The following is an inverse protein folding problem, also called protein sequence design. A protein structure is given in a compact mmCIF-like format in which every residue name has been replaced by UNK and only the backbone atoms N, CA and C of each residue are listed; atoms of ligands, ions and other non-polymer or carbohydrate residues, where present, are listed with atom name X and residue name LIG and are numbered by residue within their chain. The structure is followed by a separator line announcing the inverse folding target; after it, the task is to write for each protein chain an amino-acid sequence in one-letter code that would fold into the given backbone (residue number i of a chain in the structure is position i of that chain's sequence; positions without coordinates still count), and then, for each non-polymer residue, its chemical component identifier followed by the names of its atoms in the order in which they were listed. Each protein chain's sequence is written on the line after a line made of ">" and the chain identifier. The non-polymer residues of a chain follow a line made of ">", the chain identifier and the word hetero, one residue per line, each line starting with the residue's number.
data_IF_396915877807
#
_entry.id   IF_396915877807
#
_cell.length_a   1.000
_cell.length_b   1.000
_cell.length_c   1.000
_cell.angle_alpha   90.00
_cell.angle_beta   90.00
_cell.angle_gamma   90.00
#
_symmetry.space_group_name_H-M   'P 1'
#
loop_
_entity.id
_entity.type
_entity.pdbx_description
1 polymer ?
#
# COMPACT_ATOMS: atom_id res chain seq x y z
N UNK A 1 -36.17 -20.00 52.10
CA UNK A 1 -37.26 -20.70 52.02
C UNK A 1 -37.39 -20.73 50.57
N UNK A 2 -36.78 -22.38 50.59
CA UNK A 2 -37.50 -23.06 48.72
C UNK A 2 -36.35 -23.26 47.79
N UNK A 3 -35.49 -23.78 47.82
CA UNK A 3 -35.35 -24.74 45.92
C UNK A 3 -36.23 -24.92 45.26
N UNK A 4 -35.95 -25.08 44.25
CA UNK A 4 -36.46 -26.32 43.87
C UNK A 4 -35.65 -26.07 41.94
N UNK A 5 -34.48 -27.23 42.59
CA UNK A 5 -33.77 -27.78 40.85
C UNK A 5 -35.01 -28.67 40.47
N UNK A 6 -34.59 -28.78 39.02
CA UNK A 6 -34.53 -29.57 38.46
C UNK A 6 -33.92 -29.99 36.83
N UNK A 7 -33.69 -31.10 37.36
CA UNK A 7 -32.23 -32.00 35.62
C UNK A 7 -33.33 -32.38 34.98
N UNK A 8 -32.54 -32.68 33.72
CA UNK A 8 -32.83 -33.92 32.98
C UNK A 8 -31.66 -34.52 32.37
N UNK A 9 -30.92 -35.21 32.33
CA UNK A 9 -29.82 -36.02 31.38
C UNK A 9 -30.63 -36.98 30.31
N UNK A 10 -30.00 -36.72 28.82
CA UNK A 10 -30.23 -37.63 28.40
C UNK A 10 -28.81 -38.21 27.47
N UNK A 11 -28.60 -39.39 28.00
CA UNK A 11 -27.39 -39.85 27.19
C UNK A 11 -27.88 -40.61 26.03
N UNK A 12 -27.48 -41.10 25.02
CA UNK A 12 -27.50 -41.49 24.27
C UNK A 12 -25.98 -42.27 23.24
N UNK A 13 -25.48 -43.60 24.14
CA UNK A 13 -24.93 -44.14 23.28
C UNK A 13 -24.79 -44.54 22.01
N UNK A 14 -23.92 -44.49 20.96
CA UNK A 14 -24.10 -44.97 20.14
C UNK A 14 -22.34 -44.95 18.76
N UNK A 15 -21.49 -45.74 19.26
CA UNK A 15 -20.29 -45.89 18.16
C UNK A 15 -21.23 -46.30 17.10
N UNK A 16 -20.71 -45.34 15.52
CA UNK A 16 -20.38 -46.74 14.58
C UNK A 16 -19.46 -46.11 13.41
N UNK A 17 -18.38 -46.93 13.20
CA UNK A 17 -17.00 -46.24 12.30
C UNK A 17 -16.81 -47.45 11.16
N UNK A 18 -17.50 -46.74 10.22
CA UNK A 18 -17.52 -47.64 8.53
C UNK A 18 -16.16 -48.34 8.26
N UNK A 19 -15.89 -49.58 8.04
CA UNK A 19 -14.49 -50.30 7.51
C UNK A 19 -13.88 -49.93 6.38
N UNK A 20 -12.53 -49.25 6.33
CA UNK A 20 -11.98 -50.19 5.65
C UNK A 20 -11.06 -51.53 6.29
N UNK A 21 -10.53 -52.73 5.02
CA UNK A 21 -10.05 -52.55 3.47
C UNK A 21 -10.52 -53.78 2.78
N UNK A 22 -10.77 -54.35 1.74
CA UNK A 22 -9.88 -55.40 1.06
C UNK A 22 -9.61 -55.28 -0.14
N UNK A 23 -8.29 -55.73 -0.48
CA UNK A 23 -8.26 -55.52 -1.84
C UNK A 23 -8.32 -56.83 -2.46
N UNK A 24 -7.72 -56.61 -3.72
CA UNK A 24 -7.49 -58.01 -5.32
C UNK A 24 -9.08 -58.64 -5.45
N UNK A 25 -8.78 -58.21 -6.69
CA UNK A 25 -7.88 -59.23 -8.05
C UNK A 25 -8.22 -58.41 -9.23
N UNK A 26 -7.24 -59.05 -9.97
CA UNK A 26 -7.19 -59.10 -11.31
C UNK A 26 -6.67 -57.66 -11.89
N UNK A 27 -5.28 -57.34 -11.87
CA UNK A 27 -4.42 -56.61 -12.97
C UNK A 27 -4.56 -56.87 -13.94
N UNK A 28 -5.18 -56.35 -15.13
CA UNK A 28 -4.88 -56.21 -16.26
C UNK A 28 -4.24 -55.34 -17.21
N UNK A 29 -3.49 -56.03 -17.56
CA UNK A 29 -1.77 -55.90 -18.30
C UNK A 29 -2.08 -53.78 -19.76
N UNK A 30 -1.74 -52.93 -18.52
CA UNK A 30 -2.00 -51.56 -19.26
C UNK A 30 -0.56 -51.79 -20.64
N UNK A 31 -1.31 -51.98 -21.65
CA UNK A 31 -0.66 -51.50 -22.61
C UNK A 31 0.19 -50.23 -22.76
N UNK A 32 1.55 -50.77 -23.45
CA UNK A 32 2.39 -49.23 -23.42
C UNK A 32 1.95 -48.67 -24.53
N UNK A 33 0.96 -48.27 -24.63
CA UNK A 33 0.13 -47.26 -25.09
C UNK A 33 -0.30 -46.21 -24.64
N UNK A 34 -0.73 -46.57 -23.45
CA UNK A 34 -1.60 -45.96 -22.68
C UNK A 34 -0.41 -45.08 -21.85
N UNK A 35 0.65 -45.54 -21.08
CA UNK A 35 1.73 -44.14 -20.67
C UNK A 35 2.12 -43.80 -21.34
N UNK A 36 2.47 -43.89 -23.09
CA UNK A 36 2.71 -42.68 -23.85
C UNK A 36 1.79 -41.60 -23.84
N UNK A 37 0.60 -41.84 -23.56
CA UNK A 37 -0.61 -40.81 -24.12
C UNK A 37 -0.83 -39.64 -22.51
N UNK A 38 -0.42 -40.42 -21.42
CA UNK A 38 -0.07 -39.20 -20.43
C UNK A 38 1.06 -38.71 -20.91
N UNK A 39 2.15 -39.07 -20.90
CA UNK A 39 3.38 -38.15 -21.18
C UNK A 39 3.23 -37.27 -22.04
N UNK A 40 2.44 -37.62 -23.68
CA UNK A 40 2.08 -36.28 -24.64
C UNK A 40 1.67 -35.45 -23.99
N UNK A 41 0.75 -35.50 -22.94
CA UNK A 41 -0.25 -34.61 -22.68
C UNK A 41 0.43 -33.82 -21.63
N UNK A 42 1.25 -34.33 -20.37
CA UNK A 42 2.20 -33.56 -19.83
C UNK A 42 3.02 -32.40 -20.52
N UNK A 43 3.75 -32.78 -21.65
CA UNK A 43 4.63 -32.15 -22.50
C UNK A 43 3.79 -31.13 -23.22
N UNK A 44 2.67 -31.42 -23.85
CA UNK A 44 1.92 -30.57 -24.20
C UNK A 44 1.26 -29.40 -23.70
N UNK A 45 0.90 -29.39 -21.73
CA UNK A 45 0.91 -28.68 -20.54
C UNK A 45 2.37 -27.71 -20.47
N UNK A 46 3.31 -27.96 -20.65
CA UNK A 46 4.56 -27.41 -20.53
C UNK A 46 4.70 -26.59 -21.67
N UNK A 47 3.70 -27.07 -23.01
CA UNK A 47 4.57 -25.89 -23.75
C UNK A 47 3.25 -24.52 -24.02
N UNK A 48 1.95 -24.90 -23.14
CA UNK A 48 1.38 -23.80 -23.36
C UNK A 48 1.35 -22.85 -22.20
N UNK A 49 2.10 -23.03 -20.81
CA UNK A 49 2.45 -22.62 -19.50
C UNK A 49 3.56 -21.59 -19.79
N UNK A 50 3.49 -20.18 -20.18
CA UNK A 50 3.95 -19.00 -20.04
C UNK A 50 4.94 -19.37 -18.62
N UNK A 51 6.23 -18.99 -18.95
CA UNK A 51 6.72 -18.96 -17.40
C UNK A 51 6.47 -17.59 -16.37
N UNK A 52 6.07 -17.33 -15.25
CA UNK A 52 5.74 -16.27 -14.96
C UNK A 52 6.95 -14.90 -14.72
N UNK A 53 7.51 -15.55 -15.06
CA UNK A 53 9.16 -14.71 -15.17
C UNK A 53 9.01 -14.00 -16.85
N UNK A 54 8.53 -14.53 -17.28
CA UNK A 54 8.69 -13.71 -18.92
C UNK A 54 6.95 -12.65 -18.86
N UNK A 55 6.66 -11.99 -18.02
CA UNK A 55 5.71 -11.14 -17.64
C UNK A 55 5.94 -10.35 -16.67
N UNK A 56 7.21 -10.92 -16.14
CA UNK A 56 7.69 -9.63 -15.03
C UNK A 56 8.46 -8.58 -16.06
N UNK A 57 8.43 -7.68 -16.35
CA UNK A 57 9.35 -6.66 -16.59
C UNK A 57 8.63 -5.80 -17.86
N UNK A 58 7.29 -5.86 -18.21
CA UNK A 58 6.84 -5.38 -18.86
C UNK A 58 5.89 -3.93 -18.07
N UNK A 59 6.57 -3.41 -18.19
CA UNK A 59 6.02 -1.57 -17.35
C UNK A 59 5.76 -1.07 -18.56
N UNK A 60 4.84 -1.02 -19.34
CA UNK A 60 5.08 0.16 -20.46
C UNK A 60 4.70 1.49 -19.93
N UNK A 61 5.87 2.11 -19.42
CA UNK A 61 5.46 3.60 -18.79
C UNK A 61 4.72 4.50 -20.36
N UNK A 62 3.50 4.87 -20.33
CA UNK A 62 3.08 5.69 -21.10
C UNK A 62 4.31 7.11 -21.44
N UNK A 63 4.64 6.97 -22.93
CA UNK A 63 5.46 8.07 -23.32
C UNK A 63 4.63 9.32 -23.49
N UNK A 64 3.24 9.47 -22.87
CA UNK A 64 2.47 10.65 -23.48
C UNK A 64 2.26 11.32 -22.26
N UNK A 65 3.53 11.66 -21.27
CA UNK A 65 3.33 12.51 -20.19
C UNK A 65 3.86 13.85 -21.09
N UNK A 66 3.07 14.90 -20.82
CA UNK A 66 3.62 15.92 -20.90
C UNK A 66 5.15 16.36 -20.62
N UNK A 67 6.04 16.71 -21.18
CA UNK A 67 7.48 17.08 -20.73
C UNK A 67 7.29 17.90 -19.40
N UNK A 68 7.15 17.72 -18.44
CA UNK A 68 7.14 18.84 -17.44
C UNK A 68 8.03 19.35 -17.42
N UNK A 69 8.50 20.89 -18.02
CA UNK A 69 9.70 21.93 -17.18
C UNK A 69 10.48 21.25 -16.41
N UNK A 70 11.21 20.14 -16.48
CA UNK A 70 12.08 19.94 -14.92
C UNK A 70 12.45 21.21 -14.31
N UNK A 71 11.86 21.72 -13.52
CA UNK A 71 12.46 22.85 -12.90
C UNK A 71 13.00 21.90 -11.79
N UNK A 72 14.68 21.79 -11.68
CA UNK A 72 15.43 21.80 -10.97
C UNK A 72 15.39 22.51 -9.80
N UNK A 73 15.79 21.81 -8.35
CA UNK A 73 15.20 22.17 -7.37
C UNK A 73 16.39 23.53 -7.14
N UNK A 74 16.22 24.97 -6.42
CA UNK A 74 17.78 25.42 -6.39
C UNK A 74 18.86 24.57 -5.46
N UNK A 75 19.94 24.90 -5.80
CA UNK A 75 21.00 24.39 -4.66
C UNK A 75 21.01 24.70 -3.31
N UNK A 76 20.55 25.22 -2.67
CA UNK A 76 20.38 24.99 -0.90
C UNK A 76 19.58 24.72 -0.52
N UNK A 77 18.57 24.22 -1.80
CA UNK A 77 17.29 22.95 -1.55
C UNK A 77 17.53 21.73 -1.41
N UNK A 78 18.89 21.26 -2.23
CA UNK A 78 19.16 20.33 -2.73
C UNK A 78 19.93 19.31 -1.31
N UNK A 79 20.00 19.73 -0.01
CA UNK A 79 20.27 18.53 0.95
C UNK A 79 18.98 18.54 1.45
N UNK A 80 18.16 18.54 1.22
CA UNK A 80 16.65 18.11 1.57
C UNK A 80 16.23 17.19 0.55
N UNK A 81 16.37 16.68 -0.70
CA UNK A 81 16.52 15.64 -1.45
C UNK A 81 16.61 14.51 -0.82
N UNK A 82 15.64 13.14 -0.82
CA UNK A 82 15.72 12.28 -0.95
C UNK A 82 14.17 11.54 0.12
N UNK A 83 14.26 10.05 0.37
CA UNK A 83 13.50 9.35 1.08
C UNK A 83 12.81 10.04 2.53
N UNK A 84 11.88 10.45 3.54
CA UNK A 84 11.32 10.42 4.49
C UNK A 84 10.05 9.71 4.89
N UNK A 85 10.29 9.00 5.80
CA UNK A 85 9.26 8.34 6.67
C UNK A 85 8.76 8.80 7.81
N UNK A 86 7.53 8.17 8.23
CA UNK A 86 6.97 8.39 9.70
C UNK A 86 6.13 6.70 9.75
N UNK A 87 5.81 6.37 10.89
CA UNK A 87 4.75 5.63 11.20
C UNK A 87 3.39 6.41 11.83
N UNK A 88 2.78 6.05 11.36
CA UNK A 88 0.89 6.79 10.85
C UNK A 88 0.26 5.67 12.04
N UNK A 89 -0.09 6.02 13.12
CA UNK A 89 -1.23 5.06 13.86
C UNK A 89 -2.57 4.81 12.49
N UNK A 90 -3.38 3.65 12.95
CA UNK A 90 -4.47 3.90 11.65
C UNK A 90 -5.86 4.25 12.68
N UNK A 91 -6.08 4.56 14.10
CA UNK A 91 -7.05 5.06 14.67
C UNK A 91 -6.82 6.63 14.60
N UNK A 92 -6.30 7.73 14.57
CA UNK A 92 -6.32 8.92 14.49
C UNK A 92 -7.06 9.91 13.19
N UNK A 93 -7.24 8.58 12.20
CA UNK A 93 -7.99 9.28 11.08
C UNK A 93 -7.23 10.08 10.12
N UNK A 94 -6.32 10.06 9.77
CA UNK A 94 -5.27 10.46 9.13
C UNK A 94 -4.64 9.66 7.73
N UNK A 95 -5.04 8.68 7.93
CA UNK A 95 -4.46 7.33 6.76
C UNK A 95 -5.93 6.85 7.49
N UNK A 96 -6.37 6.04 5.84
CA UNK A 96 -7.88 5.18 5.37
C UNK A 96 -7.37 3.85 5.77
N UNK A 97 -6.70 4.14 7.12
CA UNK A 97 -6.86 2.17 8.16
C UNK A 97 -7.67 1.87 9.12
N UNK A 98 -7.78 0.60 9.58
CA UNK A 98 -8.76 0.88 10.77
C UNK A 98 -7.66 0.19 11.85
N UNK A 99 -6.46 -0.33 12.28
CA UNK A 99 -5.98 -0.98 12.93
C UNK A 99 -4.13 -1.33 12.68
N UNK A 100 -3.60 -0.83 13.80
CA UNK A 100 -2.03 -0.78 13.88
C UNK A 100 -1.49 0.64 13.29
N UNK A 101 -0.39 0.56 12.43
CA UNK A 101 0.34 1.31 11.93
C UNK A 101 0.23 1.48 10.52
N UNK A 102 0.69 2.09 9.44
CA UNK A 102 0.77 2.41 7.92
C UNK A 102 2.15 3.40 8.47
N UNK A 103 2.91 3.03 7.18
CA UNK A 103 4.34 4.00 6.92
C UNK A 103 3.76 4.77 5.85
N UNK A 104 4.18 6.74 6.20
CA UNK A 104 3.85 7.07 5.53
C UNK A 104 5.29 7.46 5.00
N UNK A 105 5.11 7.94 3.26
CA UNK A 105 6.66 7.97 2.96
C UNK A 105 6.80 9.15 1.87
N UNK A 106 7.51 10.10 2.09
CA UNK A 106 7.88 11.22 1.47
C UNK A 106 9.01 11.31 0.75
N UNK A 107 9.20 11.43 -0.74
CA UNK A 107 10.36 11.29 -1.47
C UNK A 107 10.57 12.75 -2.11
N UNK A 108 11.33 13.72 -1.61
CA UNK A 108 11.55 14.80 -2.08
C UNK A 108 12.94 15.01 -3.58
N UNK A 109 12.10 15.00 -4.57
CA UNK A 109 13.01 14.52 -5.83
C UNK A 109 13.97 15.93 -6.68
N UNK A 110 14.70 15.19 -6.79
CA UNK A 110 15.86 16.32 -7.75
C UNK A 110 14.92 17.65 -8.94
N UNK A 111 13.97 17.61 -9.07
CA UNK A 111 13.19 18.01 -10.22
C UNK A 111 12.02 19.00 -9.37
N UNK A 112 12.12 18.72 -8.32
CA UNK A 112 10.66 19.07 -7.39
C UNK A 112 10.03 18.27 -7.44
N UNK A 113 9.70 17.66 -7.62
CA UNK A 113 8.27 16.26 -7.96
C UNK A 113 8.39 15.94 -6.72
N UNK A 114 7.69 15.49 -5.80
CA UNK A 114 6.67 14.66 -4.98
C UNK A 114 6.56 13.15 -5.11
N UNK A 115 6.62 12.42 -4.50
CA UNK A 115 6.14 10.78 -4.06
C UNK A 115 5.96 10.68 -3.25
N UNK A 116 4.56 10.33 -2.81
CA UNK A 116 4.11 10.12 -1.60
C UNK A 116 3.44 8.88 -1.57
N UNK A 117 3.53 7.85 -0.77
CA UNK A 117 3.00 6.01 -0.66
C UNK A 117 2.82 6.00 0.93
N UNK A 118 2.05 5.56 0.89
CA UNK A 118 0.95 4.89 2.22
C UNK A 118 1.28 3.67 2.12
N UNK A 119 1.88 2.94 3.04
CA UNK A 119 2.28 0.88 3.26
C UNK A 119 1.79 0.97 4.54
N UNK A 120 0.80 0.01 4.10
CA UNK A 120 -0.24 -0.77 5.21
C UNK A 120 0.62 -2.01 5.47
N UNK A 121 1.14 -2.41 6.77
CA UNK A 121 1.95 -3.24 7.08
C UNK A 121 0.39 -4.79 7.10
N UNK A 122 0.65 -5.94 7.34
CA UNK A 122 -0.35 -6.68 7.64
C UNK A 122 -1.81 -7.03 6.72
N UNK A 123 -1.74 -5.95 5.31
CA UNK A 123 -2.61 -5.96 4.55
C UNK A 123 -2.55 -6.35 3.75
N UNK A 124 -2.64 -7.39 2.70
CA UNK A 124 -2.72 -7.45 1.10
C UNK A 124 -3.72 -6.92 0.72
N UNK A 125 -4.35 -5.68 0.38
CA UNK A 125 -5.37 -5.06 -0.35
C UNK A 125 -5.34 -5.70 -1.95
N UNK A 126 -6.32 -7.08 -2.15
CA UNK A 126 -6.73 -7.35 -3.52
C UNK A 126 -7.18 -6.12 -4.25
N UNK A 127 -6.86 -5.36 -5.08
CA UNK A 127 -6.84 -4.14 -5.40
C UNK A 127 -8.43 -4.19 -5.85
N UNK A 128 -8.83 -3.52 -4.86
CA UNK A 128 -10.63 -2.92 -5.43
C UNK A 128 -10.07 -1.90 -6.40
N UNK A 129 -11.10 -1.87 -7.53
CA UNK A 129 -10.89 -0.97 -8.75
C UNK A 129 -11.14 0.43 -7.88
N UNK A 130 -10.27 1.23 -7.70
CA UNK A 130 -9.94 2.57 -7.22
C UNK A 130 -11.39 3.31 -7.87
N UNK A 131 -12.46 3.45 -7.45
CA UNK A 131 -13.62 4.15 -8.01
C UNK A 131 -13.42 5.30 -9.60
N UNK A 132 -14.16 5.23 -9.85
CA UNK A 132 -14.32 5.73 -11.99
C UNK A 132 -13.38 6.66 -11.88
N UNK A 133 -12.26 7.62 -11.32
CA UNK A 133 -11.59 8.46 -10.78
C UNK A 133 -10.30 7.36 -11.42
N UNK A 134 -10.14 6.40 -12.01
CA UNK A 134 -8.99 5.29 -12.05
C UNK A 134 -8.06 6.14 -12.57
N UNK A 135 -6.96 6.55 -11.59
CA UNK A 135 -5.82 6.23 -12.18
C UNK A 135 -4.86 6.64 -10.95
N UNK A 136 -4.07 5.55 -10.34
CA UNK A 136 -3.14 5.66 -9.10
C UNK A 136 -1.65 5.81 -10.45
N UNK A 137 -1.73 6.46 -11.17
CA UNK A 137 -0.42 6.99 -11.93
C UNK A 137 0.09 8.40 -11.07
N UNK A 138 1.18 8.02 -10.40
CA UNK A 138 1.70 9.53 -10.17
C UNK A 138 1.16 10.61 -10.29
N UNK A 139 1.09 11.09 -8.96
CA UNK A 139 0.05 12.29 -8.52
C UNK A 139 1.15 13.43 -8.61
N UNK A 140 1.35 14.37 -9.54
CA UNK A 140 1.91 15.63 -10.09
C UNK A 140 2.25 16.39 -8.76
N UNK A 141 2.72 16.24 -7.69
CA UNK A 141 3.01 16.49 -6.97
C UNK A 141 4.45 17.22 -6.98
N UNK A 142 3.96 18.56 -6.07
CA UNK A 142 5.97 19.53 -6.14
C UNK A 142 6.23 19.82 -4.98
N UNK A 143 7.40 19.92 -4.74
CA UNK A 143 7.86 20.20 -3.27
C UNK A 143 8.34 21.66 -3.89
N UNK A 144 8.34 23.31 -2.68
CA UNK A 144 9.55 23.95 -2.54
C UNK A 144 9.98 24.24 -1.40
N UNK A 145 11.29 24.76 -1.07
CA UNK A 145 11.54 25.43 0.00
C UNK A 145 11.12 26.87 0.29
N UNK A 146 10.55 27.16 1.71
CA UNK A 146 10.63 28.69 1.92
C UNK A 146 11.50 28.79 2.83
N UNK A 147 12.69 29.49 2.30
CA UNK A 147 13.77 30.10 2.56
C UNK A 147 13.76 30.71 4.66
N UNK A 148 12.64 31.93 4.26
CA UNK A 148 12.65 32.64 5.32
C UNK A 148 11.81 31.99 6.17
N UNK A 149 10.98 31.60 6.35
CA UNK A 149 10.14 30.57 7.20
C UNK A 149 10.62 28.84 7.44
N UNK A 150 12.06 28.59 7.11
CA UNK A 150 12.74 27.18 6.83
C UNK A 150 11.49 26.10 7.00
N UNK A 151 10.87 25.94 5.80
CA UNK A 151 9.61 24.85 5.79
C UNK A 151 9.98 24.15 4.52
N UNK A 152 9.70 23.40 3.81
CA UNK A 152 9.67 22.22 2.80
C UNK A 152 8.09 22.32 2.68
N UNK A 153 7.63 23.05 1.39
CA UNK A 153 5.91 22.78 1.01
C UNK A 153 5.56 21.44 0.21
N UNK A 154 4.90 21.19 0.25
CA UNK A 154 4.38 20.25 -0.87
C UNK A 154 3.13 20.43 -1.12
N UNK A 155 3.24 21.20 -2.36
CA UNK A 155 2.03 21.08 -3.11
C UNK A 155 1.63 20.16 -3.96
N UNK A 156 0.41 19.82 -3.26
CA UNK A 156 -0.49 18.59 -4.40
C UNK A 156 -1.42 18.90 -5.52
N UNK A 157 -1.60 18.41 -5.99
CA UNK A 157 -2.27 18.58 -7.62
C UNK A 157 -3.92 18.74 -7.13
N UNK A 158 -4.48 18.58 -6.05
CA UNK A 158 -5.35 19.07 -5.69
C UNK A 158 -5.45 20.37 -5.17
N UNK A 159 -4.74 21.13 -5.53
CA UNK A 159 -4.31 22.51 -4.25
C UNK A 159 -4.58 22.65 -3.25
N UNK A 160 -3.98 21.22 -2.19
CA UNK A 160 -3.68 21.36 -1.24
C UNK A 160 -2.25 21.68 -1.00
N UNK A 161 -1.59 22.10 0.16
CA UNK A 161 -0.48 22.79 0.59
C UNK A 161 -0.12 21.78 1.45
N UNK A 162 0.77 20.59 1.89
CA UNK A 162 1.07 20.21 3.35
C UNK A 162 2.92 20.95 3.77
N UNK A 163 2.79 21.84 4.61
CA UNK A 163 4.22 22.37 5.46
C UNK A 163 4.62 21.43 6.65
N UNK A 164 5.57 21.64 6.50
CA UNK A 164 6.90 20.68 7.00
C UNK A 164 8.18 21.87 7.42
N UNK A 165 7.76 21.97 8.56
CA UNK A 165 9.17 22.92 9.45
C UNK A 165 10.28 21.89 9.49
N UNK A 166 11.40 22.63 9.18
CA UNK A 166 12.66 21.41 9.12
C UNK A 166 13.44 21.69 10.37
N UNK A 167 13.59 20.57 11.50
CA UNK A 167 13.90 20.34 12.57
C UNK A 167 15.57 20.20 12.87
N UNK A 168 15.76 19.85 11.33
CA UNK A 168 17.02 19.38 11.14
C UNK A 168 17.33 19.19 9.10
N UNK A 169 18.48 18.62 9.02
CA UNK A 169 18.72 17.33 7.70
C UNK A 169 17.87 16.74 7.61
N UNK A 170 17.67 15.62 8.38
CA UNK A 170 17.20 14.38 8.38
C UNK A 170 15.80 14.30 9.24
N UNK A 171 15.19 15.41 9.71
CA UNK A 171 13.94 15.72 10.47
C UNK A 171 13.02 16.66 10.03
N UNK A 172 11.85 16.41 9.49
CA UNK A 172 10.54 16.96 8.68
C UNK A 172 9.90 16.94 9.97
N UNK A 173 8.95 18.48 10.45
CA UNK A 173 7.66 17.66 11.42
C UNK A 173 6.73 18.54 10.23
N UNK A 174 5.68 17.95 10.23
CA UNK A 174 4.37 18.12 9.83
C UNK A 174 3.81 19.43 10.51
N UNK A 175 3.73 20.54 10.17
CA UNK A 175 3.13 22.03 10.89
C UNK A 175 1.67 22.08 10.74
N UNK A 176 0.46 21.02 11.20
CA UNK A 176 -0.99 20.50 11.61
C UNK A 176 -1.40 21.45 11.52
N UNK A 177 -1.25 23.14 12.56
CA UNK A 177 -1.59 24.37 12.95
C UNK A 177 -1.51 24.97 11.05
N UNK A 178 -0.25 25.08 10.46
CA UNK A 178 -0.51 25.84 8.82
C UNK A 178 -1.41 25.19 8.17
N UNK A 179 -1.22 23.33 8.33
CA UNK A 179 -1.96 22.57 7.09
C UNK A 179 -3.51 22.67 7.32
N UNK A 180 -4.09 23.17 8.54
CA UNK A 180 -5.75 23.31 8.79
C UNK A 180 -6.02 24.29 8.74
N UNK A 181 -5.10 25.96 8.78
CA UNK A 181 -5.49 27.09 9.01
C UNK A 181 -4.99 27.76 7.79
N UNK A 182 -4.39 26.79 6.85
CA UNK A 182 -4.05 27.23 4.78
C UNK A 182 -4.84 28.26 4.25
N UNK A 183 -4.93 29.29 4.16
CA UNK A 183 -5.59 30.24 2.94
C UNK A 183 -5.21 30.72 2.03
N UNK A 184 -4.15 30.01 2.02
CA UNK A 184 -3.21 30.50 0.50
C UNK A 184 -3.79 29.30 -0.64
N UNK A 185 -4.05 27.88 0.28
CA UNK A 185 -4.17 26.28 -0.48
C UNK A 185 -5.99 26.62 0.00
N UNK A 186 -6.13 25.38 -1.18
CA UNK A 186 -7.31 25.11 -0.44
C UNK A 186 -7.91 23.72 0.25
N UNK A 187 -7.23 24.06 1.25
CA UNK A 187 -6.84 22.53 2.66
C UNK A 187 -8.17 22.67 3.06
N UNK A 188 -8.86 23.62 3.52
CA UNK A 188 -9.98 23.76 4.75
C UNK A 188 -11.42 23.37 3.66
N UNK A 189 -11.38 23.91 2.27
CA UNK A 189 -12.40 23.23 1.56
C UNK A 189 -12.11 21.65 1.52
N UNK A 190 -11.32 21.34 1.34
CA UNK A 190 -11.16 19.67 1.31
C UNK A 190 -11.37 19.25 1.89
N UNK A 191 -10.63 19.04 3.43
CA UNK A 191 -11.21 18.69 4.82
C UNK A 191 -12.46 18.78 4.79
N UNK A 192 -13.20 19.68 4.52
CA UNK A 192 -14.73 19.83 4.84
C UNK A 192 -15.17 18.49 4.33
N UNK A 193 -14.67 18.21 3.03
CA UNK A 193 -15.47 17.80 2.10
C UNK A 193 -14.88 15.74 2.45
N UNK A 194 -14.30 16.10 3.79
CA UNK A 194 -13.73 14.39 4.05
C UNK A 194 -12.30 13.90 3.80
N UNK A 195 -11.38 14.85 3.25
CA UNK A 195 -10.42 14.50 2.95
C UNK A 195 -9.61 14.44 4.08
N UNK A 196 -8.82 13.57 4.77
CA UNK A 196 -7.76 13.20 5.53
C UNK A 196 -6.97 14.71 5.87
N UNK A 197 -7.17 15.05 7.13
CA UNK A 197 -6.00 15.93 8.00
C UNK A 197 -5.06 14.89 8.98
N UNK A 198 -3.67 15.58 8.75
CA UNK A 198 -3.01 15.08 10.08
C UNK A 198 -3.62 15.46 11.06
N UNK A 199 -3.74 14.60 12.38
CA UNK A 199 -3.82 14.95 13.40
C UNK A 199 -3.14 15.49 14.80
N UNK A 200 -1.74 15.33 14.24
CA UNK A 200 -0.32 15.57 14.82
C UNK A 200 0.44 15.70 14.07
N UNK A 201 1.34 16.37 14.50
CA UNK A 201 2.68 16.79 13.79
C UNK A 201 3.74 15.59 13.96
N UNK A 202 3.54 15.01 13.11
CA UNK A 202 4.20 13.96 13.06
C UNK A 202 5.91 14.18 12.15
N UNK A 203 6.65 13.53 12.99
CA UNK A 203 7.92 13.92 12.47
C UNK A 203 8.64 12.44 11.44
N UNK A 204 8.84 12.90 10.27
CA UNK A 204 9.72 11.96 9.18
C UNK A 204 10.93 12.15 9.38
N UNK A 205 11.21 10.93 9.45
CA UNK A 205 12.65 11.09 9.44
C UNK A 205 13.28 9.90 7.94
N UNK A 206 14.29 10.68 7.83
CA UNK A 206 15.17 10.53 6.46
C UNK A 206 15.90 9.20 6.53
N UNK A 207 15.48 8.35 5.71
CA UNK A 207 16.22 7.12 5.66
C UNK A 207 17.57 7.32 5.20
N UNK A 208 18.20 6.51 6.10
CA UNK A 208 19.89 6.41 5.76
C UNK A 208 20.43 5.51 5.09
N UNK A 209 19.91 5.14 4.15
CA UNK A 209 20.02 4.12 2.75
C UNK A 209 19.92 5.01 1.44
N UNK A 210 19.35 6.07 1.43
CA UNK A 210 19.25 7.01 0.01
C UNK A 210 20.56 7.71 -0.77
N UNK A 211 21.20 6.65 -0.71
CA UNK A 211 22.46 7.44 -1.10
C UNK A 211 22.76 6.39 -3.01
#
# INVERSE_FOLDING_TARGET
>A
MRCLSLSAASLFLGCEQPPEPQNHSASQPVSAADANEHIALEKQAEAQGGKLTDVAGQATLNADQPKLKNISVPEYAKVFIGRFHASIPCDDGFIPCKQGTAEYILNLLPDGTVHRSIIHYGKVFADKPVTEDGNTTYRKDRWTLDEELQEIIVHRKEGVNFYYSIQDRDHLVMNVEKISSDREGRNQELFNKGYPQPAKAYVLTRDQNSQ
#
